data_IF_945712790606
#
_entry.id   IF_945712790606
#
_cell.length_a   1.000
_cell.length_b   1.000
_cell.length_c   1.000
_cell.angle_alpha   90.00
_cell.angle_beta   90.00
_cell.angle_gamma   90.00
#
_symmetry.space_group_name_H-M   'P 1'
#
loop_
_entity.id
_entity.type
_entity.pdbx_description
1 polymer ?
#
# COMPACT_ATOMS: atom_id res chain seq x y z
N UNK A 1 24.94 0.70 -2.23
CA UNK A 1 24.03 1.28 -1.56
C UNK A 1 24.66 1.02 -0.15
N UNK A 2 24.68 2.37 0.65
CA UNK A 2 25.02 2.25 2.13
C UNK A 2 23.70 2.44 2.79
N UNK A 3 23.81 2.40 4.13
CA UNK A 3 22.90 2.64 4.92
C UNK A 3 22.35 4.50 4.43
N UNK A 4 23.32 5.12 4.48
CA UNK A 4 22.64 6.64 4.01
C UNK A 4 22.07 7.02 2.84
N UNK A 5 22.12 5.87 2.51
CA UNK A 5 20.91 6.13 0.49
C UNK A 5 19.56 5.57 0.67
N UNK A 6 19.37 5.31 1.96
CA UNK A 6 18.23 4.85 2.35
C UNK A 6 17.21 5.94 3.43
N UNK A 7 16.26 7.22 3.29
CA UNK A 7 15.67 8.32 3.82
C UNK A 7 15.12 7.51 5.14
N UNK A 8 14.92 6.36 5.03
CA UNK A 8 14.18 5.47 6.21
C UNK A 8 15.55 4.34 7.03
N UNK A 9 16.40 4.57 6.62
CA UNK A 9 17.44 3.81 7.46
C UNK A 9 17.16 2.11 7.03
N UNK A 10 17.88 1.09 7.90
CA UNK A 10 17.66 -0.47 7.71
C UNK A 10 16.81 -1.04 8.82
N UNK A 11 16.23 -1.70 8.91
CA UNK A 11 15.81 -2.57 10.02
C UNK A 11 15.89 -3.66 10.15
N UNK A 12 16.39 -4.45 10.81
CA UNK A 12 16.57 -5.95 10.80
C UNK A 12 15.40 -6.75 11.46
N UNK A 13 14.38 -6.64 11.23
CA UNK A 13 13.05 -7.31 11.61
C UNK A 13 11.89 -6.71 11.22
N UNK A 14 10.84 -7.33 11.35
CA UNK A 14 9.58 -6.58 11.22
C UNK A 14 9.24 -5.72 11.27
N UNK A 15 8.73 -4.95 10.38
CA UNK A 15 8.31 -3.48 10.87
C UNK A 15 7.01 -3.53 10.77
N UNK A 16 6.44 -2.70 11.68
CA UNK A 16 4.58 -2.87 12.12
C UNK A 16 3.89 -2.28 10.46
N UNK A 17 2.83 -3.15 9.69
CA UNK A 17 2.37 -1.48 9.14
C UNK A 17 1.70 -0.85 8.85
N UNK A 18 1.50 0.59 8.69
CA UNK A 18 1.02 1.20 8.72
C UNK A 18 0.36 1.35 7.79
N UNK A 19 -0.16 1.44 6.46
CA UNK A 19 -0.82 2.06 5.66
C UNK A 19 -0.43 1.24 4.29
N UNK A 20 -1.76 0.59 3.69
CA UNK A 20 -1.62 0.30 2.40
C UNK A 20 -1.71 1.00 0.69
N UNK A 21 -1.15 1.69 0.25
CA UNK A 21 -1.77 1.89 -1.04
C UNK A 21 -1.55 0.66 -2.23
N UNK A 22 -2.82 0.62 -2.47
CA UNK A 22 -2.78 0.04 -4.03
C UNK A 22 -2.57 1.37 -5.06
N UNK A 23 -1.23 0.84 -5.96
CA UNK A 23 -0.73 2.24 -7.01
C UNK A 23 -1.79 1.71 -8.34
N UNK A 24 -2.24 2.45 -9.06
CA UNK A 24 -3.04 2.65 -9.97
C UNK A 24 -2.06 3.64 -11.51
N UNK A 25 -1.89 3.15 -12.40
CA UNK A 25 -1.62 3.65 -13.57
C UNK A 25 -2.43 3.74 -14.28
N UNK A 26 -2.38 5.16 -14.57
CA UNK A 26 -3.51 5.80 -15.61
C UNK A 26 -2.64 7.21 -16.59
N UNK A 27 -2.69 6.16 -17.70
CA UNK A 27 -1.52 7.39 -18.55
C UNK A 27 -2.48 8.77 -18.87
N UNK A 28 -4.02 8.59 -18.68
CA UNK A 28 -4.57 9.68 -18.93
C UNK A 28 -4.95 11.04 -17.73
N UNK A 29 -4.36 10.33 -16.40
CA UNK A 29 -4.46 11.10 -15.27
C UNK A 29 -3.56 12.29 -15.34
N UNK A 30 -4.31 13.42 -15.58
CA UNK A 30 -3.68 14.44 -15.12
C UNK A 30 -3.21 15.14 -13.84
N UNK A 31 -3.31 14.32 -13.22
CA UNK A 31 -2.75 14.69 -11.28
C UNK A 31 -3.54 13.00 -10.54
N UNK A 32 -2.34 13.28 -9.52
CA UNK A 32 -2.40 12.13 -8.85
C UNK A 32 -3.26 11.91 -7.77
N UNK A 33 -4.52 11.11 -7.55
CA UNK A 33 -5.66 11.26 -6.88
C UNK A 33 -5.47 9.60 -6.04
N UNK A 34 -6.17 10.16 -4.71
CA UNK A 34 -6.74 9.03 -3.66
C UNK A 34 -7.43 8.78 -3.30
N UNK A 35 -7.95 7.80 -2.69
CA UNK A 35 -9.14 7.17 -2.62
C UNK A 35 -8.97 6.13 -1.79
N UNK A 36 -10.02 6.08 -0.32
CA UNK A 36 -9.97 5.22 0.76
C UNK A 36 -10.32 4.06 0.21
N UNK A 37 -10.11 3.01 0.77
CA UNK A 37 -11.20 1.59 0.10
C UNK A 37 -11.72 0.98 1.56
N UNK A 38 -12.60 0.11 1.44
CA UNK A 38 -13.30 -0.53 2.30
C UNK A 38 -12.68 -1.24 2.91
N UNK A 39 -12.71 -2.17 3.81
CA UNK A 39 -11.06 -3.56 4.16
C UNK A 39 -11.76 -4.66 2.87
N UNK A 40 -13.06 -4.73 2.95
CA UNK A 40 -13.33 -6.00 1.87
C UNK A 40 -12.80 -5.69 0.65
N UNK A 41 -13.11 -4.85 0.19
CA UNK A 41 -12.40 -4.30 -1.19
C UNK A 41 -10.88 -4.15 -1.14
N UNK A 42 -10.11 -3.63 -0.14
CA UNK A 42 -8.38 -4.19 -0.03
C UNK A 42 -8.00 -5.47 0.46
N UNK A 43 -8.97 -5.96 1.15
CA UNK A 43 -9.15 -7.73 1.53
C UNK A 43 -9.23 -8.57 -0.12
N UNK A 44 -9.84 -8.27 -1.02
CA UNK A 44 -9.81 -8.84 -2.05
C UNK A 44 -8.67 -8.35 -2.98
N UNK A 45 -8.26 -7.05 -3.08
CA UNK A 45 -6.78 -6.80 -4.04
C UNK A 45 -6.06 -6.85 -3.18
N UNK A 46 -5.16 -7.32 -2.21
CA UNK A 46 -4.37 -7.97 -1.63
C UNK A 46 -4.23 -9.56 -1.66
N UNK A 47 -5.35 -10.18 -1.92
CA UNK A 47 -5.46 -11.86 -2.02
C UNK A 47 -4.81 -12.08 -3.28
N UNK A 48 -5.57 -11.31 -4.61
CA UNK A 48 -5.10 -10.94 -5.94
C UNK A 48 -3.63 -10.55 -6.51
N UNK A 49 -3.76 -9.57 -5.78
CA UNK A 49 -1.98 -9.35 -6.24
C UNK A 49 -0.94 -9.74 -5.27
N UNK A 50 -0.98 -10.33 -4.07
CA UNK A 50 0.46 -10.36 -3.33
C UNK A 50 0.40 -11.11 -2.42
N UNK A 51 -0.68 -12.52 -2.90
CA UNK A 51 -0.26 -13.52 -1.70
C UNK A 51 -0.27 -14.65 -3.43
N UNK A 52 0.68 -15.36 -2.90
CA UNK A 52 0.98 -16.73 -3.87
C UNK A 52 -0.24 -17.69 -2.95
N UNK A 53 -1.45 -18.62 -3.22
CA UNK A 53 -2.34 -19.03 -2.79
C UNK A 53 -1.21 -20.19 -2.23
N UNK A 54 -0.71 -20.97 -3.08
CA UNK A 54 0.31 -22.90 -2.47
C UNK A 54 0.94 -22.05 -1.36
N UNK A 55 1.25 -20.74 -1.07
CA UNK A 55 2.29 -20.88 0.50
C UNK A 55 1.26 -20.55 1.36
N UNK A 56 0.77 -20.71 1.23
CA UNK A 56 -0.43 -20.23 2.66
C UNK A 56 -1.46 -21.07 3.00
N UNK A 57 -1.86 -21.31 4.32
CA UNK A 57 -2.65 -21.92 4.68
C UNK A 57 -3.98 -20.98 4.24
N UNK A 58 -5.52 -21.93 4.34
CA UNK A 58 -6.55 -21.21 3.35
C UNK A 58 -6.09 -20.00 2.36
N UNK A 59 -5.70 -21.12 1.11
CA UNK A 59 -5.02 -19.57 0.53
C UNK A 59 -4.39 -18.56 0.59
N UNK A 60 -4.21 -18.49 1.84
CA UNK A 60 -3.91 -16.91 2.30
C UNK A 60 -5.15 -15.90 2.40
N UNK A 61 -5.95 -16.26 2.24
CA UNK A 61 -7.45 -14.93 2.01
C UNK A 61 -7.45 -14.48 3.77
N UNK A 62 -7.01 -15.31 4.85
CA UNK A 62 -6.97 -14.62 6.12
C UNK A 62 -5.96 -13.70 6.77
N UNK A 63 -5.10 -13.73 5.79
CA UNK A 63 -3.70 -12.86 5.98
C UNK A 63 -4.28 -11.72 5.25
N UNK A 64 -5.05 -11.69 4.17
CA UNK A 64 -5.26 -10.89 3.53
C UNK A 64 -6.16 -9.67 4.37
N UNK A 65 -7.52 -10.68 5.21
CA UNK A 65 -8.51 -9.95 5.81
C UNK A 65 -8.21 -9.14 7.23
N UNK A 66 -6.68 -10.33 7.62
CA UNK A 66 -5.86 -9.51 8.94
C UNK A 66 -5.53 -7.88 8.31
N UNK A 67 -4.78 -8.28 7.43
CA UNK A 67 -3.94 -7.04 7.19
C UNK A 67 -5.49 -5.84 6.67
N UNK A 68 -6.34 -5.99 5.51
CA UNK A 68 -7.05 -4.90 5.34
C UNK A 68 -7.87 -4.40 6.49
N UNK A 69 -8.32 -5.24 7.50
CA UNK A 69 -8.66 -4.61 8.53
C UNK A 69 -8.37 -3.94 9.48
N UNK A 70 -7.02 -4.63 10.04
CA UNK A 70 -6.17 -3.87 10.87
C UNK A 70 -5.49 -2.30 10.25
N UNK A 71 -5.23 -1.64 8.68
CA UNK A 71 -4.73 -1.07 8.48
C UNK A 71 -6.25 0.16 7.47
N UNK A 72 -5.18 1.56 7.59
CA UNK A 72 -5.64 1.92 6.34
C UNK A 72 -5.68 1.53 4.74
N UNK A 73 -6.42 1.63 3.87
CA UNK A 73 -6.07 1.27 2.77
C UNK A 73 -6.68 2.51 2.10
N UNK A 74 -5.84 2.11 0.83
CA UNK A 74 -5.86 3.66 -0.54
C UNK A 74 -5.57 2.94 -1.76
N UNK A 75 -6.34 3.45 -2.62
CA UNK A 75 -6.05 3.42 -4.07
C UNK A 75 -5.32 5.07 -4.93
N UNK A 76 -4.15 4.67 -5.05
CA UNK A 76 -3.62 5.75 -5.33
C UNK A 76 -3.24 5.75 -6.65
N UNK A 77 -4.47 6.52 -7.60
CA UNK A 77 -4.10 6.98 -9.08
C UNK A 77 -2.48 7.83 -9.57
N UNK A 78 -1.89 7.43 -10.02
CA UNK A 78 -0.02 7.63 -10.34
C UNK A 78 -0.26 8.82 -11.24
N UNK A 79 0.66 9.97 -11.35
CA UNK A 79 0.47 10.78 -12.74
C UNK A 79 1.88 11.34 -12.47
N UNK A 80 2.33 12.39 -12.90
CA UNK A 80 3.53 13.03 -12.25
C UNK A 80 4.17 12.51 -11.13
N UNK A 81 5.71 12.33 -10.82
CA UNK A 81 6.55 11.62 -9.81
C UNK A 81 6.30 12.39 -8.32
N UNK A 82 6.64 13.75 -8.85
CA UNK A 82 6.83 14.88 -7.73
C UNK A 82 5.33 15.26 -6.92
N UNK A 83 4.39 15.26 -7.90
CA UNK A 83 2.48 15.63 -7.16
C UNK A 83 2.46 14.52 -6.56
N UNK A 84 2.61 13.16 -7.27
CA UNK A 84 2.35 11.57 -7.05
C UNK A 84 3.03 11.45 -5.27
N UNK A 85 3.93 11.61 -5.17
CA UNK A 85 4.91 11.56 -3.97
C UNK A 85 4.45 12.63 -3.03
N UNK A 86 4.06 13.76 -3.07
CA UNK A 86 3.67 14.79 -2.23
C UNK A 86 2.25 14.38 -1.38
N UNK A 87 1.27 13.84 -2.58
CA UNK A 87 -0.37 13.60 -2.33
C UNK A 87 0.03 11.96 -1.32
N UNK A 88 1.25 10.86 -1.63
CA UNK A 88 1.17 10.05 -0.72
C UNK A 88 2.26 10.73 0.87
N UNK A 89 2.87 11.30 1.20
CA UNK A 89 3.03 11.25 2.26
C UNK A 89 2.26 12.52 2.75
N UNK A 90 1.40 13.46 2.21
CA UNK A 90 0.09 14.31 3.13
C UNK A 90 -0.83 13.27 3.27
N UNK A 91 -1.03 11.94 2.98
CA UNK A 91 -1.99 10.79 3.04
C UNK A 91 -1.30 10.03 4.20
N UNK A 92 0.07 10.00 4.52
CA UNK A 92 0.30 8.94 5.18
C UNK A 92 0.52 9.97 6.59
N UNK A 93 0.96 11.29 6.60
CA UNK A 93 0.76 12.27 7.90
C UNK A 93 -0.49 12.33 8.60
N UNK A 94 -1.44 12.44 7.48
CA UNK A 94 -2.98 12.69 8.30
C UNK A 94 -3.64 10.86 8.89
N UNK A 95 -2.45 9.97 8.42
CA UNK A 95 -2.78 8.74 8.74
C UNK A 95 -2.72 8.30 10.53
N UNK A 96 -1.35 8.98 10.53
CA UNK A 96 -0.69 9.19 12.18
C UNK A 96 -1.65 9.50 13.08
#
# INVERSE_FOLDING_TARGET
MTAADIPGGIVRGPAPLSTVFFLIYDPEASAPSVRRLSAGEAAARLYANTLNPLAHAGDGLDAAIRVATGRRCFELTTAELAPTCALLTATTDRSL
#
